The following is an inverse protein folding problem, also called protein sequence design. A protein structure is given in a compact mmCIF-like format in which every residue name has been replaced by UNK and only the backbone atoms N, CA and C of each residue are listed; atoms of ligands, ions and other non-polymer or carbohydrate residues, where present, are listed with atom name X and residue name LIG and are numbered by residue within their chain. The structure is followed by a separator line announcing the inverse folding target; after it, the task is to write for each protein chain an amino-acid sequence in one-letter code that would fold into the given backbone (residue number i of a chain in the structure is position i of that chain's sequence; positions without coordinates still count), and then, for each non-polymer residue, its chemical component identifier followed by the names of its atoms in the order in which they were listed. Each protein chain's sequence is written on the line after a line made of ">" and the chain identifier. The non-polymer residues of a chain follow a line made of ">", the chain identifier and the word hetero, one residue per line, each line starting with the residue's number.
data_IF_118864707702
#
_entry.id   IF_118864707702
#
_cell.length_a   1.000
_cell.length_b   1.000
_cell.length_c   1.000
_cell.angle_alpha   90.00
_cell.angle_beta   90.00
_cell.angle_gamma   90.00
#
_symmetry.space_group_name_H-M   'P 1'
#
loop_
_entity.id
_entity.type
_entity.pdbx_description
1 polymer ?
#
# COMPACT_ATOMS: atom_id res chain seq x y z
N UNK A 1 17.22 -51.77 50.39
CA UNK A 1 17.87 -50.01 49.76
C UNK A 1 18.02 -50.55 48.42
N UNK A 2 17.00 -50.04 47.44
CA UNK A 2 17.10 -49.71 45.95
C UNK A 2 16.82 -48.13 45.75
N UNK A 3 17.57 -47.68 45.16
CA UNK A 3 17.62 -46.27 44.85
C UNK A 3 16.98 -45.98 43.55
N UNK A 4 15.86 -45.58 43.27
CA UNK A 4 14.90 -45.29 42.14
C UNK A 4 15.44 -43.67 41.60
N UNK A 5 16.77 -43.55 40.38
CA UNK A 5 16.53 -42.65 39.66
C UNK A 5 15.19 -42.13 38.78
N UNK A 6 14.94 -40.84 38.90
CA UNK A 6 14.23 -40.58 38.26
C UNK A 6 15.41 -39.29 37.34
N UNK A 7 14.64 -39.91 36.19
CA UNK A 7 15.26 -38.31 34.73
C UNK A 7 14.20 -37.71 34.55
N UNK A 8 14.31 -36.67 34.85
CA UNK A 8 12.96 -35.95 34.12
C UNK A 8 14.18 -35.74 33.06
N UNK A 9 13.39 -36.05 31.64
CA UNK A 9 13.37 -35.02 30.22
C UNK A 9 12.65 -34.05 30.34
N UNK A 10 13.42 -32.59 30.42
CA UNK A 10 12.77 -31.72 29.86
C UNK A 10 12.52 -31.65 28.75
N UNK A 11 11.51 -31.11 28.15
CA UNK A 11 11.18 -31.19 27.00
C UNK A 11 10.94 -30.08 26.55
N UNK A 12 12.15 -29.43 26.01
CA UNK A 12 12.56 -28.09 25.05
C UNK A 12 11.88 -28.00 24.11
N UNK A 13 10.51 -26.87 24.38
CA UNK A 13 9.80 -26.55 22.91
C UNK A 13 10.80 -25.28 22.46
N UNK A 14 10.94 -26.21 21.21
CA UNK A 14 11.76 -25.18 19.74
C UNK A 14 10.76 -24.00 19.49
N UNK A 15 10.61 -22.53 20.30
CA UNK A 15 10.28 -21.47 19.60
C UNK A 15 10.74 -21.52 18.22
N UNK A 16 10.01 -22.30 17.18
CA UNK A 16 10.36 -22.01 15.70
C UNK A 16 9.83 -20.12 15.77
N UNK A 17 11.14 -19.50 15.91
CA UNK A 17 11.24 -18.20 15.30
C UNK A 17 10.44 -18.13 13.75
N UNK A 18 9.51 -17.23 13.09
CA UNK A 18 8.63 -17.11 12.66
C UNK A 18 9.84 -16.06 11.55
N UNK A 19 10.10 -17.15 10.00
CA UNK A 19 11.05 -16.72 9.43
C UNK A 19 10.42 -15.05 9.14
N UNK A 20 11.46 -13.76 9.34
CA UNK A 20 11.52 -12.39 9.12
C UNK A 20 12.97 -12.32 8.27
N UNK A 21 13.20 -10.56 7.98
CA UNK A 21 14.09 -10.49 7.97
C UNK A 21 15.29 -10.36 8.39
N UNK A 22 16.62 -10.66 7.74
CA UNK A 22 17.81 -11.32 8.57
C UNK A 22 18.62 -9.91 9.30
N UNK A 23 17.75 -8.48 9.00
CA UNK A 23 17.71 -7.25 9.63
C UNK A 23 16.99 -7.06 10.31
N UNK A 24 16.98 -6.30 11.62
CA UNK A 24 15.43 -5.78 12.24
C UNK A 24 16.11 -4.23 12.24
N UNK A 25 14.70 -4.00 11.71
CA UNK A 25 14.57 -2.08 12.02
C UNK A 25 14.15 -1.48 12.76
N UNK A 26 15.03 -0.45 12.97
CA UNK A 26 14.94 0.29 14.02
C UNK A 26 13.16 1.24 13.79
N UNK A 27 12.76 1.14 15.08
CA UNK A 27 11.31 2.05 14.25
C UNK A 27 11.78 3.27 14.61
N UNK A 28 10.67 4.58 13.95
CA UNK A 28 11.41 5.80 13.81
C UNK A 28 11.04 6.93 15.41
N UNK A 29 10.33 5.96 16.03
CA UNK A 29 9.42 6.53 17.51
C UNK A 29 10.72 6.40 18.29
N UNK A 30 11.81 5.94 17.80
CA UNK A 30 13.22 5.46 19.00
C UNK A 30 14.19 6.30 18.47
N UNK A 31 13.94 7.15 17.25
CA UNK A 31 15.28 7.82 16.75
C UNK A 31 14.74 9.62 17.36
N UNK A 32 15.50 10.33 17.65
CA UNK A 32 15.52 11.85 17.81
C UNK A 32 16.59 12.15 16.77
N UNK A 33 15.71 13.40 15.76
CA UNK A 33 16.06 13.65 14.82
C UNK A 33 16.56 14.82 15.07
N UNK A 34 17.73 15.34 15.57
CA UNK A 34 18.64 16.15 15.49
C UNK A 34 18.69 17.33 14.72
N UNK A 35 19.11 16.95 13.47
CA UNK A 35 19.70 17.02 11.96
C UNK A 35 18.75 19.02 11.68
N UNK A 36 20.13 20.11 11.35
CA UNK A 36 19.46 21.10 10.87
C UNK A 36 18.45 20.47 9.30
N UNK A 37 19.28 19.55 8.84
CA UNK A 37 18.15 19.52 7.65
C UNK A 37 16.72 18.96 7.35
N UNK A 38 16.82 17.96 8.60
CA UNK A 38 15.77 16.93 8.66
C UNK A 38 14.90 17.57 9.38
N UNK A 39 15.34 17.93 10.90
CA UNK A 39 14.49 18.66 11.72
C UNK A 39 13.33 19.63 11.30
N UNK A 40 13.55 20.86 10.31
CA UNK A 40 12.75 21.75 10.21
C UNK A 40 11.77 21.18 9.27
N UNK A 41 12.03 20.25 8.30
CA UNK A 41 11.22 19.32 7.42
C UNK A 41 10.16 18.70 8.10
N UNK A 42 10.13 17.94 9.32
CA UNK A 42 9.70 17.10 9.81
C UNK A 42 8.20 18.47 11.11
N UNK A 43 9.10 19.35 11.09
CA UNK A 43 7.88 20.67 11.70
C UNK A 43 6.90 21.31 10.66
N UNK A 44 7.71 20.87 9.68
CA UNK A 44 7.10 21.90 8.31
C UNK A 44 5.58 20.66 8.02
N UNK A 45 5.95 19.37 8.12
CA UNK A 45 5.19 18.65 7.73
C UNK A 45 3.90 18.42 8.95
N UNK A 46 4.52 18.54 10.40
CA UNK A 46 3.52 18.72 11.15
C UNK A 46 2.61 19.96 11.18
N UNK A 47 3.22 20.65 10.90
CA UNK A 47 2.63 22.61 11.60
C UNK A 47 2.07 23.18 9.85
N UNK A 48 2.25 22.58 9.28
CA UNK A 48 2.10 23.01 7.78
C UNK A 48 1.22 21.93 6.57
N UNK A 49 1.82 21.04 6.19
CA UNK A 49 1.65 20.20 5.58
C UNK A 49 0.23 19.54 5.95
N UNK A 50 0.20 18.38 6.77
CA UNK A 50 -0.82 17.31 7.54
C UNK A 50 -1.70 18.42 7.71
N UNK A 51 -1.84 19.73 8.08
CA UNK A 51 -3.31 20.75 8.51
C UNK A 51 -4.00 20.90 6.92
N UNK A 52 -2.57 21.45 5.82
CA UNK A 52 -2.62 21.57 4.31
C UNK A 52 -3.28 20.04 3.98
N UNK A 53 -3.14 19.15 4.18
CA UNK A 53 -3.28 18.12 3.33
C UNK A 53 -4.84 17.60 3.45
N UNK A 54 -5.09 17.53 4.94
CA UNK A 54 -6.46 17.37 5.16
C UNK A 54 -7.59 18.44 4.79
N UNK A 55 -7.32 19.66 4.42
CA UNK A 55 -8.20 20.15 4.08
C UNK A 55 -8.16 19.84 2.18
N UNK A 56 -6.99 19.08 1.88
CA UNK A 56 -7.71 18.83 0.18
C UNK A 56 -8.18 17.41 0.08
N UNK A 57 -8.55 16.65 1.57
CA UNK A 57 -9.04 15.51 1.79
C UNK A 57 -10.20 15.25 2.24
N UNK A 58 -10.74 16.47 2.38
CA UNK A 58 -12.78 16.56 2.90
C UNK A 58 -13.83 16.06 1.46
N UNK A 59 -13.12 15.87 0.42
CA UNK A 59 -13.84 15.69 -0.68
C UNK A 59 -14.10 13.63 0.06
N UNK A 60 -13.02 13.11 0.28
CA UNK A 60 -12.76 11.87 0.64
C UNK A 60 -13.52 11.34 1.33
N UNK A 61 -13.65 12.49 3.00
CA UNK A 61 -14.40 12.24 4.35
C UNK A 61 -15.85 12.44 3.57
N UNK A 62 -16.35 13.61 2.71
CA UNK A 62 -17.43 13.56 1.77
C UNK A 62 -18.02 12.28 0.79
N UNK A 63 -17.09 11.41 0.50
CA UNK A 63 -17.39 10.71 -0.45
C UNK A 63 -17.67 9.78 0.69
N UNK A 64 -17.09 8.90 1.91
CA UNK A 64 -17.44 8.36 2.67
C UNK A 64 -18.52 8.77 3.71
N UNK A 65 -18.60 10.15 3.71
CA UNK A 65 -20.10 10.32 4.50
C UNK A 65 -21.62 10.03 3.45
N UNK A 66 -21.03 9.90 2.58
CA UNK A 66 -22.55 9.80 1.54
C UNK A 66 -22.80 8.20 1.70
N UNK A 67 -21.18 7.18 1.64
CA UNK A 67 -22.04 5.79 1.92
C UNK A 67 -22.58 5.82 2.98
N UNK A 68 -21.82 6.26 3.94
CA UNK A 68 -22.77 6.58 5.87
C UNK A 68 -24.22 6.50 5.72
N UNK A 69 -24.29 7.86 5.12
CA UNK A 69 -26.03 8.44 4.83
C UNK A 69 -26.63 7.29 3.83
N UNK A 70 -26.14 7.03 2.57
CA UNK A 70 -26.92 6.01 1.91
C UNK A 70 -27.03 4.46 2.53
N UNK A 71 -26.15 4.04 3.45
CA UNK A 71 -26.51 2.90 4.45
C UNK A 71 -27.79 3.01 6.14
N UNK A 72 -27.70 4.48 5.86
CA UNK A 72 -28.48 4.95 7.09
C UNK A 72 -29.63 5.01 6.13
N UNK A 73 -30.34 5.02 4.86
CA UNK A 73 -31.33 5.09 4.34
C UNK A 73 -31.65 6.44 4.13
N UNK A 74 -30.60 7.51 4.14
CA UNK A 74 -30.63 8.80 3.47
C UNK A 74 -30.31 8.94 2.36
N UNK A 75 -30.99 9.81 1.41
CA UNK A 75 -30.90 10.17 0.24
C UNK A 75 -28.59 10.81 -0.10
N UNK A 76 -28.33 10.27 -1.18
CA UNK A 76 -27.28 11.11 -1.43
C UNK A 76 -27.36 12.27 -2.70
N UNK A 77 -28.29 12.88 -3.05
CA UNK A 77 -28.48 13.42 -4.33
C UNK A 77 -26.86 14.44 -4.25
N UNK A 78 -26.41 14.28 -5.90
CA UNK A 78 -25.47 14.70 -6.46
C UNK A 78 -24.17 14.15 -5.65
N UNK A 79 -24.14 12.91 -5.29
CA UNK A 79 -22.89 12.54 -4.38
C UNK A 79 -22.33 12.25 -5.87
N UNK A 80 -21.01 12.28 -6.44
CA UNK A 80 -20.53 11.91 -7.83
C UNK A 80 -18.91 10.72 -7.45
N UNK A 81 -19.24 9.98 -8.06
CA UNK A 81 -18.66 8.82 -8.55
C UNK A 81 -17.11 8.90 -8.35
N UNK A 82 -16.23 8.11 -7.90
CA UNK A 82 -14.75 8.52 -7.89
C UNK A 82 -14.09 6.97 -7.40
N UNK A 83 -12.91 6.49 -8.30
CA UNK A 83 -12.36 5.67 -7.71
C UNK A 83 -10.98 5.46 -6.84
N UNK A 84 -10.66 6.55 -6.50
CA UNK A 84 -9.27 6.14 -5.76
C UNK A 84 -9.46 7.36 -4.43
N UNK A 85 -10.18 8.26 -4.54
CA UNK A 85 -10.57 9.61 -3.30
C UNK A 85 -10.19 9.26 -2.03
N UNK A 86 -10.91 8.13 -1.24
CA UNK A 86 -10.57 7.92 -0.39
C UNK A 86 -9.33 7.44 0.22
N UNK A 87 -8.26 7.19 -0.92
CA UNK A 87 -6.89 6.93 -0.88
C UNK A 87 -6.38 7.47 -0.27
N UNK A 88 -6.44 9.04 -0.56
CA UNK A 88 -5.78 10.60 -0.44
C UNK A 88 -5.99 10.43 0.94
N UNK A 89 -7.27 10.79 1.25
CA UNK A 89 -7.65 10.82 3.11
C UNK A 89 -6.58 9.43 3.95
N UNK A 90 -7.16 8.53 3.18
CA UNK A 90 -6.12 7.26 4.13
C UNK A 90 -4.75 7.55 4.51
N UNK A 91 -3.89 8.19 3.17
CA UNK A 91 -2.73 8.35 3.07
C UNK A 91 -2.34 9.32 4.40
N UNK A 92 -3.29 10.86 3.91
CA UNK A 92 -2.94 11.84 4.85
C UNK A 92 -3.19 11.48 6.55
N UNK A 93 -4.23 10.37 6.74
CA UNK A 93 -4.52 9.79 7.94
C UNK A 93 -2.82 8.87 8.12
N UNK A 94 -2.48 7.94 7.86
CA UNK A 94 -1.48 7.07 7.39
C UNK A 94 -0.43 8.39 8.51
N UNK A 95 0.14 9.55 7.45
CA UNK A 95 1.33 10.69 7.91
C UNK A 95 0.71 11.38 9.05
N UNK A 96 -0.27 11.64 9.39
CA UNK A 96 -0.44 11.82 10.73
C UNK A 96 -0.49 11.04 12.02
N UNK A 97 -1.14 9.69 11.85
CA UNK A 97 -0.89 8.89 12.72
C UNK A 97 0.60 8.77 12.91
N UNK A 98 1.39 8.79 12.35
CA UNK A 98 3.39 8.68 12.52
C UNK A 98 3.39 10.00 13.42
N UNK A 99 2.92 11.34 13.37
CA UNK A 99 3.47 12.82 14.00
C UNK A 99 2.74 12.61 14.83
N UNK A 100 1.93 11.88 15.42
CA UNK A 100 1.01 11.50 16.51
C UNK A 100 1.93 10.45 17.62
N UNK A 101 2.55 9.66 17.04
CA UNK A 101 3.18 8.72 17.42
C UNK A 101 4.58 9.49 17.94
N UNK A 102 5.08 10.43 17.14
CA UNK A 102 5.90 10.97 17.54
C UNK A 102 5.84 12.07 19.03
N UNK A 103 4.68 13.12 19.05
CA UNK A 103 4.08 13.55 19.44
C UNK A 103 2.91 13.51 20.01
N UNK A 104 2.36 13.55 21.05
CA UNK A 104 0.68 13.85 21.23
C UNK A 104 0.51 15.01 20.93
N UNK A 105 -0.90 14.72 20.25
CA UNK A 105 -1.92 15.96 19.64
C UNK A 105 -3.17 15.45 19.91
N UNK A 106 -3.57 15.99 20.97
CA UNK A 106 -4.92 15.43 20.94
C UNK A 106 -5.82 16.41 20.29
N UNK A 107 -5.93 17.05 19.56
CA UNK A 107 -6.29 18.02 18.99
C UNK A 107 -6.52 17.28 17.63
N UNK A 108 -4.98 16.54 16.44
CA UNK A 108 -5.04 15.89 15.82
C UNK A 108 -5.53 14.54 16.22
N UNK A 109 -5.34 13.60 17.27
CA UNK A 109 -6.36 12.84 17.41
C UNK A 109 -7.84 12.69 17.54
N UNK A 110 -8.42 14.04 17.95
CA UNK A 110 -9.95 14.34 18.01
C UNK A 110 -10.30 14.22 16.56
N UNK A 111 -9.85 15.41 16.07
CA UNK A 111 -10.58 14.88 13.95
C UNK A 111 -9.91 13.98 13.68
N UNK A 112 -9.08 12.80 13.55
CA UNK A 112 -9.02 11.34 13.11
C UNK A 112 -9.81 10.59 14.21
N UNK A 113 -10.04 10.57 15.25
CA UNK A 113 -11.50 9.85 15.61
C UNK A 113 -12.87 10.42 15.19
N UNK A 114 -13.02 11.49 14.95
CA UNK A 114 -13.94 12.00 14.04
C UNK A 114 -14.51 11.04 12.82
N UNK A 115 -13.19 11.67 12.05
CA UNK A 115 -12.46 10.65 10.55
C UNK A 115 -13.05 8.87 10.33
N UNK A 116 -12.60 8.54 11.44
CA UNK A 116 -12.81 6.70 11.98
C UNK A 116 -14.04 6.83 11.91
N UNK A 117 -14.72 7.95 12.72
CA UNK A 117 -16.60 7.37 12.99
C UNK A 117 -17.35 7.79 11.60
N UNK A 118 -16.81 8.30 10.94
CA UNK A 118 -17.69 8.30 9.29
C UNK A 118 -16.67 7.00 8.48
N UNK A 119 -15.91 6.76 8.60
CA UNK A 119 -15.84 5.42 8.18
C UNK A 119 -16.04 4.18 8.23
N UNK A 120 -15.75 4.02 9.90
CA UNK A 120 -16.86 2.69 10.49
C UNK A 120 -18.86 2.64 10.06
N UNK A 121 -18.92 4.25 9.98
CA UNK A 121 -20.40 4.04 9.24
C UNK A 121 -20.26 4.22 7.91
N UNK A 122 -19.18 4.27 7.01
CA UNK A 122 -19.47 3.94 5.46
C UNK A 122 -19.00 2.70 5.18
N UNK A 123 -19.21 1.60 6.32
CA UNK A 123 -18.58 0.32 6.09
C UNK A 123 -19.67 -0.89 5.82
N UNK A 124 -19.98 -1.28 4.83
CA UNK A 124 -21.60 -2.21 4.70
C UNK A 124 -21.31 -3.44 5.82
N UNK A 125 -22.94 -4.13 6.03
CA UNK A 125 -22.53 -5.16 7.25
C UNK A 125 -21.86 -6.00 6.93
N UNK A 126 -21.60 -6.44 5.96
CA UNK A 126 -20.49 -7.53 5.39
C UNK A 126 -19.24 -7.05 5.52
N UNK A 127 -18.46 -6.12 5.20
CA UNK A 127 -17.19 -5.87 5.47
C UNK A 127 -17.16 -4.69 4.02
N UNK A 128 -18.13 -4.79 3.25
CA UNK A 128 -17.38 -4.01 1.93
C UNK A 128 -17.62 -2.34 2.34
N UNK A 129 -16.44 -1.74 2.00
CA UNK A 129 -16.50 -0.57 1.88
C UNK A 129 -15.91 0.61 0.65
N UNK A 130 -16.69 0.59 -0.28
CA UNK A 130 -16.34 1.68 -1.46
C UNK A 130 -17.28 2.26 -1.88
N UNK A 131 -17.79 4.14 -1.65
CA UNK A 131 -18.55 4.58 -1.59
C UNK A 131 -19.27 4.98 -3.06
N UNK A 132 -18.75 4.77 -3.97
CA UNK A 132 -19.39 4.77 -5.21
C UNK A 132 -20.49 3.78 -5.37
N UNK A 133 -19.86 2.36 -5.15
CA UNK A 133 -20.82 1.03 -5.54
C UNK A 133 -21.98 1.37 -4.17
N UNK A 134 -21.75 1.67 -3.55
CA UNK A 134 -22.43 1.44 -1.62
C UNK A 134 -23.81 2.68 -2.22
N UNK A 135 -23.28 3.96 -2.50
CA UNK A 135 -24.36 4.40 -3.04
C UNK A 135 -24.97 4.34 -4.77
N UNK A 136 -24.50 3.33 -5.11
CA UNK A 136 -24.99 3.58 -6.68
C UNK A 136 -25.08 4.33 -7.48
N UNK A 137 -23.77 5.15 -7.15
CA UNK A 137 -23.58 6.41 -8.21
C UNK A 137 -21.88 5.42 -9.76
N UNK A 138 -21.90 4.29 -8.63
CA UNK A 138 -20.56 3.15 -9.21
C UNK A 138 -21.11 2.88 -11.06
N UNK A 139 -22.13 2.48 -11.42
CA UNK A 139 -22.84 2.19 -12.36
C UNK A 139 -22.67 3.44 -13.45
N UNK A 140 -22.17 4.69 -12.95
CA UNK A 140 -22.08 5.64 -14.04
C UNK A 140 -20.88 5.75 -14.37
N UNK A 141 -20.42 5.26 -15.42
CA UNK A 141 -19.40 6.14 -16.35
C UNK A 141 -18.44 4.52 -16.33
N UNK A 142 -17.83 3.94 -17.26
CA UNK A 142 -16.73 2.69 -17.44
C UNK A 142 -15.79 3.33 -16.71
N UNK A 143 -15.83 3.22 -15.28
CA UNK A 143 -15.04 3.57 -14.76
C UNK A 143 -14.61 2.51 -13.46
N UNK A 144 -15.41 1.94 -13.42
CA UNK A 144 -15.28 0.75 -11.84
C UNK A 144 -16.00 -0.40 -12.24
N UNK A 145 -16.89 -0.38 -12.98
CA UNK A 145 -17.88 -1.72 -13.35
C UNK A 145 -18.92 -1.12 -13.03
N UNK A 146 -20.20 -2.01 -12.55
CA UNK A 146 -21.62 -1.57 -12.50
C UNK A 146 -21.74 -1.91 -11.45
N UNK A 147 -21.03 -2.97 -11.20
CA UNK A 147 -20.92 -4.10 -9.38
C UNK A 147 -19.82 -4.15 -8.91
N UNK A 148 -19.79 -4.23 -7.56
CA UNK A 148 -18.78 -5.02 -7.20
C UNK A 148 -17.92 -5.08 -7.28
N UNK A 149 -16.33 -4.94 -7.28
CA UNK A 149 -15.41 -5.87 -8.10
C UNK A 149 -15.49 -6.54 -9.60
N UNK A 150 -16.12 -6.14 -10.23
CA UNK A 150 -16.89 -6.33 -11.68
C UNK A 150 -15.46 -5.59 -12.65
N UNK A 151 -14.61 -4.56 -11.95
CA UNK A 151 -13.57 -4.02 -12.56
C UNK A 151 -12.21 -3.65 -12.20
N UNK A 152 -11.82 -4.87 -11.58
CA UNK A 152 -10.72 -4.69 -10.80
C UNK A 152 -9.33 -4.23 -11.01
N UNK A 153 -9.30 -4.39 -12.42
CA UNK A 153 -7.76 -3.70 -13.11
C UNK A 153 -7.80 -2.27 -12.67
N UNK A 154 -9.25 -1.66 -12.78
CA UNK A 154 -8.93 -0.09 -12.45
C UNK A 154 -10.03 0.48 -11.75
N UNK A 155 -10.85 -0.31 -10.76
CA UNK A 155 -11.74 0.31 -10.16
C UNK A 155 -11.17 0.45 -9.04
N UNK A 156 -9.56 0.16 -8.47
CA UNK A 156 -8.77 0.56 -7.11
C UNK A 156 -9.74 0.06 -5.39
N UNK A 157 -10.94 -0.46 -5.73
CA UNK A 157 -11.46 -0.98 -4.43
C UNK A 157 -11.11 -1.64 -3.63
N UNK A 158 -9.42 -2.62 -4.08
CA UNK A 158 -8.28 -3.04 -3.16
C UNK A 158 -7.16 -1.71 -3.02
N UNK A 159 -7.37 -1.72 -4.06
CA UNK A 159 -5.94 0.00 -3.40
C UNK A 159 -6.46 0.69 -2.44
N UNK A 160 -7.70 1.20 -2.69
CA UNK A 160 -8.37 2.11 -1.24
C UNK A 160 -8.22 1.40 -0.21
N UNK A 161 -8.51 -0.08 -0.09
CA UNK A 161 -8.47 -0.85 1.19
C UNK A 161 -7.32 -0.69 2.06
N UNK A 162 -6.02 -1.60 1.02
CA UNK A 162 -5.06 -1.38 1.15
C UNK A 162 -4.20 0.04 2.32
N UNK A 163 -4.23 1.09 1.25
CA UNK A 163 -3.74 2.17 2.47
C UNK A 163 -4.90 2.68 3.35
N UNK A 164 -6.14 2.11 3.65
CA UNK A 164 -7.04 2.00 4.72
C UNK A 164 -6.41 1.34 5.81
N UNK A 165 -5.98 -0.12 5.37
CA UNK A 165 -5.71 -0.71 6.28
C UNK A 165 -3.62 -0.37 6.81
N UNK A 166 -3.15 0.22 6.06
CA UNK A 166 -1.91 0.98 6.68
C UNK A 166 -2.31 2.39 7.43
N UNK A 167 -3.00 3.14 7.19
CA UNK A 167 -3.47 4.51 8.37
C UNK A 167 -4.36 3.62 9.64
N UNK A 168 -4.88 2.45 9.29
CA UNK A 168 -5.50 1.82 10.90
C UNK A 168 -4.54 1.25 11.47
N UNK A 169 -3.22 0.95 11.21
CA UNK A 169 -2.18 0.03 11.71
C UNK A 169 -1.37 1.15 12.24
N UNK A 170 -0.98 2.16 11.70
CA UNK A 170 -0.35 3.27 12.01
C UNK A 170 -1.15 4.14 13.37
N UNK A 171 -2.40 4.22 13.11
CA UNK A 171 -3.19 4.48 14.21
C UNK A 171 -2.84 4.06 15.52
N UNK A 172 -3.68 2.88 14.99
CA UNK A 172 -3.21 1.71 15.90
C UNK A 172 -1.88 1.88 17.04
N UNK A 173 -1.00 1.65 16.41
CA UNK A 173 0.56 1.70 16.85
C UNK A 173 0.70 3.07 17.40
N UNK A 174 0.25 4.22 17.12
CA UNK A 174 -0.18 4.93 17.80
C UNK A 174 -0.28 5.83 18.93
N UNK A 175 -1.54 5.36 19.28
CA UNK A 175 -2.56 5.79 20.32
C UNK A 175 -2.99 4.38 20.76
N UNK A 176 -3.39 3.49 20.46
CA UNK A 176 -3.65 1.60 21.03
C UNK A 176 -4.73 1.48 20.58
N UNK A 177 -6.15 2.82 20.23
CA UNK A 177 -7.16 2.67 19.56
C UNK A 177 -7.34 1.89 18.71
N UNK A 178 -8.32 0.90 18.39
CA UNK A 178 -8.11 -0.01 17.52
C UNK A 178 -10.17 0.01 16.68
N UNK A 179 -10.40 1.02 16.56
CA UNK A 179 -11.90 1.23 16.06
C UNK A 179 -11.32 1.50 14.52
N UNK A 180 -10.77 1.76 14.14
CA UNK A 180 -10.28 1.65 12.24
C UNK A 180 -9.45 0.32 12.07
N UNK A 181 -8.69 -0.28 12.96
CA UNK A 181 -8.00 -1.63 13.16
C UNK A 181 -9.32 -2.50 12.83
N UNK A 182 -10.38 -2.39 13.55
CA UNK A 182 -11.51 -3.49 13.67
C UNK A 182 -12.37 -3.17 12.22
N UNK A 183 -12.53 -2.34 11.64
CA UNK A 183 -12.92 -1.61 10.20
C UNK A 183 -11.78 -2.63 9.38
N UNK A 184 -10.47 -2.67 9.36
CA UNK A 184 -9.78 -3.05 8.46
C UNK A 184 -9.53 -4.42 8.38
N UNK A 185 -9.89 -5.09 9.49
CA UNK A 185 -9.97 -6.47 9.42
C UNK A 185 -11.18 -7.23 9.15
N UNK A 186 -12.43 -6.22 9.24
CA UNK A 186 -13.77 -6.60 8.77
C UNK A 186 -14.02 -6.53 7.30
N UNK A 187 -13.20 -5.41 6.74
CA UNK A 187 -13.09 -5.34 5.84
C UNK A 187 -11.84 -6.56 4.53
N UNK A 188 -10.85 -6.81 5.90
CA UNK A 188 -9.97 -7.99 5.42
C UNK A 188 -10.65 -9.46 5.45
N UNK A 189 -11.59 -9.81 6.19
CA UNK A 189 -12.54 -10.67 6.00
C UNK A 189 -13.78 -10.57 4.84
N UNK A 190 -14.04 -9.72 4.83
CA UNK A 190 -15.09 -9.75 3.57
C UNK A 190 -13.93 -9.82 2.06
N UNK A 191 -12.65 -9.06 1.94
CA UNK A 191 -12.27 -9.34 0.38
C UNK A 191 -11.82 -10.92 0.60
N UNK A 192 -11.11 -11.54 1.76
CA UNK A 192 -11.16 -13.18 1.57
C UNK A 192 -12.14 -14.13 1.50
N UNK A 193 -13.31 -13.50 1.88
CA UNK A 193 -14.61 -13.99 1.45
C UNK A 193 -14.50 -14.08 -0.16
N UNK A 194 -14.64 -12.81 -0.63
CA UNK A 194 -15.05 -12.76 -1.82
C UNK A 194 -14.22 -13.33 -2.80
N UNK A 195 -12.66 -12.76 -2.62
CA UNK A 195 -11.76 -12.94 -3.06
C UNK A 195 -11.40 -14.89 -3.81
N UNK A 196 -11.25 -15.25 -2.51
CA UNK A 196 -10.94 -16.54 -2.46
C UNK A 196 -11.79 -17.80 -2.08
N UNK A 197 -13.26 -17.58 -1.81
CA UNK A 197 -13.71 -18.33 -0.87
C UNK A 197 -15.02 -18.24 -1.22
N UNK A 198 -15.46 -17.25 -2.50
CA UNK A 198 -16.68 -16.94 -3.06
C UNK A 198 -17.96 -16.36 -2.12
N UNK A 199 -18.51 -15.58 -2.13
CA UNK A 199 -19.66 -14.91 -1.73
C UNK A 199 -20.95 -14.52 -3.09
N UNK A 200 -22.48 -15.92 -2.14
CA UNK A 200 -23.83 -15.65 -3.90
C UNK A 200 -24.23 -14.20 -3.92
N UNK A 201 -23.69 -13.15 -3.39
CA UNK A 201 -23.90 -11.67 -3.58
C UNK A 201 -22.87 -11.19 -4.50
N UNK A 202 -22.11 -11.66 -4.79
CA UNK A 202 -20.85 -11.32 -5.79
C UNK A 202 -20.39 -12.07 -6.70
N UNK A 203 -20.05 -12.57 -8.04
CA UNK A 203 -19.64 -12.88 -8.77
C UNK A 203 -20.47 -14.35 -9.29
N UNK A 204 -21.86 -14.44 -9.29
CA UNK A 204 -22.29 -16.02 -8.89
C UNK A 204 -21.94 -16.70 -7.86
N UNK A 205 -21.31 -16.54 -6.59
CA UNK A 205 -21.17 -17.31 -5.79
C UNK A 205 -19.37 -17.75 -6.48
N UNK A 206 -19.08 -17.17 -7.56
CA UNK A 206 -17.23 -17.95 -7.22
C UNK A 206 -16.66 -16.94 -7.01
N UNK A 207 -15.41 -17.50 -6.25
CA UNK A 207 -14.53 -16.53 -5.43
C UNK A 207 -13.93 -15.53 -6.99
N UNK A 208 -13.67 -15.00 -6.42
CA UNK A 208 -13.07 -13.45 -8.35
C UNK A 208 -11.66 -14.21 -8.69
N UNK A 209 -10.51 -14.22 -7.52
CA UNK A 209 -9.61 -14.83 -8.17
C UNK A 209 -8.49 -13.76 -8.91
N UNK A 210 -8.51 -12.46 -9.47
CA UNK A 210 -8.48 -11.71 -9.78
C UNK A 210 -7.00 -10.67 -8.52
N UNK A 211 -5.79 -10.33 -9.10
CA UNK A 211 -4.82 -9.98 -8.51
C UNK A 211 -5.44 -8.39 -8.11
N UNK A 212 -5.34 -7.35 -7.57
CA UNK A 212 -5.71 -5.75 -7.44
C UNK A 212 -4.75 -5.66 -8.76
N UNK A 213 -6.00 -4.53 -9.37
CA UNK A 213 -5.25 -3.80 -10.69
C UNK A 213 -4.33 -2.93 -10.19
N UNK A 214 -4.34 -2.50 -8.86
CA UNK A 214 -3.22 -1.23 -8.60
C UNK A 214 -2.65 -2.10 -7.36
N UNK A 215 -1.28 -2.55 -6.96
CA UNK A 215 -1.29 -3.19 -6.24
C UNK A 215 -0.77 -2.21 -4.59
N UNK A 216 -1.10 -2.80 -4.00
CA UNK A 216 -1.03 -1.77 -2.27
C UNK A 216 -1.58 -2.94 -1.25
N UNK A 217 -2.74 -3.70 -1.81
CA UNK A 217 -3.24 -4.60 -1.25
C UNK A 217 -2.37 -5.41 0.01
N UNK A 218 -1.27 -6.23 -0.71
CA UNK A 218 -0.35 -7.19 -0.73
C UNK A 218 0.13 -6.76 0.17
N UNK A 219 1.42 -5.52 0.35
CA UNK A 219 1.84 -5.18 1.42
C UNK A 219 1.46 -4.70 2.49
N UNK A 220 0.05 -4.17 2.81
CA UNK A 220 -0.65 -3.82 3.80
C UNK A 220 -1.41 -4.91 4.72
N UNK A 221 -1.63 -5.95 3.60
CA UNK A 221 -2.01 -7.22 4.43
C UNK A 221 -0.89 -7.66 5.26
N UNK A 222 0.65 -7.79 4.66
CA UNK A 222 1.39 -8.12 5.57
C UNK A 222 1.63 -7.43 6.82
N UNK A 223 1.44 -5.89 6.64
CA UNK A 223 1.84 -4.88 7.93
C UNK A 223 0.91 -5.45 8.68
N UNK A 224 -0.43 -5.78 8.40
CA UNK A 224 -1.78 -5.96 9.37
C UNK A 224 -1.80 -7.27 9.89
N UNK A 225 -0.60 -8.33 9.55
CA UNK A 225 -0.26 -9.80 10.13
C UNK A 225 0.57 -8.98 10.71
N UNK A 226 1.81 -8.43 11.05
CA UNK A 226 2.59 -7.85 11.88
C UNK A 226 2.14 -7.42 13.25
N UNK A 227 1.14 -6.68 12.80
CA UNK A 227 0.16 -6.11 14.41
C UNK A 227 -0.81 -6.91 14.84
N UNK A 228 -1.09 -8.07 14.07
CA UNK A 228 -3.11 -8.98 14.63
C UNK A 228 -2.12 -10.73 14.72
N UNK A 229 -0.85 -10.93 14.42
CA UNK A 229 -0.75 -12.22 14.20
C UNK A 229 -1.88 -13.04 13.85
N UNK A 230 -2.84 -12.24 12.66
CA UNK A 230 -3.73 -13.38 11.77
C UNK A 230 -2.82 -14.06 10.74
N UNK A 231 -3.10 -15.22 10.77
CA UNK A 231 -2.47 -15.99 9.45
C UNK A 231 -2.67 -15.79 8.95
N UNK A 232 -4.04 -15.55 8.39
CA UNK A 232 -5.16 -15.22 6.96
C UNK A 232 -4.61 -13.87 6.37
N UNK A 233 -4.54 -12.96 7.42
CA UNK A 233 -3.90 -11.66 5.96
C UNK A 233 -2.46 -12.04 5.26
N UNK A 234 -1.52 -12.92 6.04
CA UNK A 234 -0.08 -13.23 5.04
C UNK A 234 -0.45 -14.18 4.56
N UNK A 235 -1.40 -15.03 4.19
CA UNK A 235 -2.01 -15.86 3.58
C UNK A 235 -2.70 -15.50 2.16
N UNK A 236 -3.50 -14.44 2.32
CA UNK A 236 -4.18 -13.65 1.35
C UNK A 236 -2.92 -12.54 0.60
N UNK A 237 -2.11 -12.01 1.29
CA UNK A 237 -0.83 -11.36 0.53
C UNK A 237 -0.39 -12.22 -0.38
N UNK A 238 0.11 -13.31 0.25
CA UNK A 238 0.72 -14.75 -0.74
C UNK A 238 -0.61 -15.41 -1.93
N UNK A 239 -1.83 -15.08 -1.61
CA UNK A 239 -2.59 -15.97 -2.96
C UNK A 239 -2.62 -14.64 -4.08
N UNK A 240 -2.67 -13.22 -3.12
CA UNK A 240 -2.75 -12.38 -4.41
C UNK A 240 -1.84 -11.94 -5.49
N UNK A 241 -0.40 -12.61 -4.96
CA UNK A 241 0.99 -12.45 -5.20
C UNK A 241 1.02 -14.00 -6.30
N UNK A 242 0.19 -14.70 -5.99
CA UNK A 242 0.14 -15.99 -6.65
C UNK A 242 -0.54 -16.15 -7.58
N UNK A 243 -1.44 -15.53 -7.70
CA UNK A 243 -2.39 -15.41 -8.58
C UNK A 243 -2.08 -14.00 -9.87
N UNK A 244 -1.56 -13.24 -9.77
CA UNK A 244 -1.30 -12.53 -10.70
C UNK A 244 -0.41 -12.61 -11.76
N UNK A 245 -1.30 -12.48 -12.77
CA UNK A 245 -0.28 -13.19 -14.34
C UNK A 245 -0.89 -14.31 -14.42
N UNK A 246 -1.87 -15.37 -13.45
CA UNK A 246 -2.26 -16.47 -14.09
C UNK A 246 -3.81 -16.44 -14.37
N UNK A 247 -4.41 -15.90 -13.19
CA UNK A 247 -5.98 -16.48 -12.87
C UNK A 247 -6.58 -15.23 -14.03
N UNK A 248 -6.20 -14.30 -14.11
CA UNK A 248 -6.27 -13.21 -15.35
C UNK A 248 -5.14 -12.19 -15.61
N UNK A 249 -5.41 -12.09 -17.19
CA UNK A 249 -4.68 -10.93 -17.60
C UNK A 249 -5.22 -10.40 -18.58
N UNK A 250 -4.81 -8.72 -18.27
CA UNK A 250 -6.20 -7.98 -19.21
C UNK A 250 -5.43 -8.42 -20.70
N UNK A 251 -6.76 -8.68 -21.78
CA UNK A 251 -5.87 -8.43 -23.13
C UNK A 251 -6.47 -6.91 -23.56
N UNK A 252 -5.46 -6.16 -23.85
CA UNK A 252 -5.40 -4.54 -24.26
C UNK A 252 -4.01 -3.86 -24.30
N UNK A 253 -4.24 -2.52 -24.69
CA UNK A 253 -2.85 -1.73 -24.85
C UNK A 253 -2.82 -0.87 -23.48
N UNK A 254 -2.00 0.11 -23.47
CA UNK A 254 -1.39 1.05 -22.58
C UNK A 254 -2.12 0.80 -21.40
N UNK A 255 -3.28 1.60 -20.72
CA UNK A 255 -3.45 1.24 -19.47
C UNK A 255 -3.79 -0.02 -19.26
N UNK A 256 -4.41 -1.06 -20.40
CA UNK A 256 -4.95 -2.08 -20.48
C UNK A 256 -4.22 -3.16 -20.85
N UNK A 257 -2.79 -2.89 -21.09
CA UNK A 257 -1.66 -4.30 -21.09
C UNK A 257 -1.32 -4.28 -20.13
N UNK A 258 -1.17 -6.10 -20.40
CA UNK A 258 -0.74 -6.45 -19.37
C UNK A 258 0.64 -6.10 -18.32
N UNK A 259 1.49 -5.68 -18.86
CA UNK A 259 2.41 -4.73 -18.60
C UNK A 259 2.21 -3.60 -17.38
N UNK A 260 0.92 -3.18 -17.54
CA UNK A 260 1.05 -2.04 -16.70
C UNK A 260 1.02 -1.94 -15.10
N UNK A 261 0.17 -3.15 -14.51
CA UNK A 261 -0.42 -3.46 -13.83
C UNK A 261 0.56 -4.78 -13.36
N UNK A 262 1.65 -5.10 -14.26
CA UNK A 262 2.47 -6.41 -14.03
C UNK A 262 1.96 -7.93 -13.54
N UNK A 263 0.79 -7.46 -14.92
CA UNK A 263 0.07 -9.04 -14.94
C UNK A 263 0.99 -10.07 -15.85
N UNK A 264 1.70 -9.53 -17.11
CA UNK A 264 2.26 -10.12 -18.06
C UNK A 264 2.40 -11.74 -17.89
N UNK A 265 3.23 -11.49 -16.88
CA UNK A 265 3.75 -12.68 -16.24
C UNK A 265 3.62 -13.18 -14.71
N UNK A 266 3.73 -14.69 -14.31
CA UNK A 266 3.31 -14.69 -12.76
C UNK A 266 5.24 -14.08 -11.87
N UNK A 267 4.32 -13.52 -11.21
CA UNK A 267 5.15 -12.56 -10.25
C UNK A 267 6.67 -13.10 -9.92
N UNK A 268 7.06 -14.46 -9.60
CA UNK A 268 8.62 -15.27 -9.39
C UNK A 268 8.88 -15.31 -10.81
N UNK A 269 8.30 -14.76 -11.78
CA UNK A 269 8.87 -15.37 -13.74
C UNK A 269 9.18 -13.57 -14.39
N UNK A 270 9.15 -12.85 -13.43
CA UNK A 270 9.17 -11.01 -14.02
C UNK A 270 11.16 -11.06 -13.44
N UNK A 271 11.78 -10.47 -14.74
CA UNK A 271 13.10 -10.27 -14.33
C UNK A 271 13.31 -8.45 -15.06
N UNK A 272 12.27 -7.94 -15.13
CA UNK A 272 12.19 -6.54 -15.66
C UNK A 272 11.12 -5.44 -14.98
N UNK A 273 11.46 -4.21 -14.84
CA UNK A 273 10.44 -3.14 -14.68
C UNK A 273 9.60 -3.10 -15.29
N UNK A 274 8.84 -2.97 -15.50
CA UNK A 274 7.86 -2.54 -16.81
C UNK A 274 6.37 -2.35 -16.17
N UNK A 275 5.67 -1.00 -17.06
CA UNK A 275 4.11 -0.70 -16.52
C UNK A 275 4.42 0.54 -15.75
N UNK A 276 3.20 0.73 -14.86
CA UNK A 276 2.93 1.84 -14.11
C UNK A 276 4.36 1.80 -12.89
N UNK A 277 4.82 2.98 -12.63
CA UNK A 277 5.91 2.59 -11.60
C UNK A 277 5.34 2.53 -10.33
N UNK A 278 4.74 3.11 -9.72
CA UNK A 278 4.35 3.11 -8.61
C UNK A 278 3.65 1.76 -8.18
N UNK A 279 2.98 0.78 -9.34
CA UNK A 279 2.38 -0.17 -9.07
C UNK A 279 3.31 -1.10 -8.96
N UNK A 280 4.33 -1.07 -9.85
CA UNK A 280 5.86 -1.88 -9.82
C UNK A 280 6.39 -2.18 -8.65
N UNK A 281 6.23 -0.86 -8.15
CA UNK A 281 7.52 -0.86 -6.55
C UNK A 281 6.74 -1.23 -5.50
N UNK A 282 5.64 -0.84 -5.37
CA UNK A 282 4.26 -1.76 -4.39
C UNK A 282 4.25 -3.12 -4.57
N UNK A 283 4.24 -3.55 -5.54
CA UNK A 283 4.29 -4.92 -5.76
C UNK A 283 6.02 -5.42 -5.25
N UNK A 284 6.59 -4.73 -5.92
CA UNK A 284 7.89 -5.49 -5.41
C UNK A 284 8.05 -5.30 -3.77
N UNK A 285 7.70 -4.68 -2.80
CA UNK A 285 7.62 -4.01 -1.64
C UNK A 285 6.77 -5.33 -1.55
N UNK A 286 5.79 -5.65 -1.18
CA UNK A 286 4.96 -6.52 -0.88
C UNK A 286 5.34 -8.34 -1.14
N UNK A 287 6.75 -8.26 -2.44
CA UNK A 287 6.95 -9.58 -2.75
C UNK A 287 7.94 -10.05 -2.35
N UNK A 288 8.93 -8.87 -1.77
CA UNK A 288 10.12 -9.00 -0.51
C UNK A 288 9.23 -9.03 0.28
N UNK A 289 8.13 -8.47 1.27
CA UNK A 289 7.34 -8.88 2.77
C UNK A 289 7.01 -10.55 2.36
N UNK A 290 6.03 -10.87 1.88
CA UNK A 290 5.82 -11.90 1.40
C UNK A 290 6.84 -13.21 1.71
N UNK A 291 7.61 -12.44 0.53
CA UNK A 291 8.76 -13.70 0.33
C UNK A 291 9.54 -14.39 1.18
N UNK A 292 10.18 -13.74 2.62
CA UNK A 292 10.54 -14.06 3.55
C UNK A 292 9.68 -14.52 4.53
N UNK A 293 8.21 -13.73 4.66
CA UNK A 293 7.52 -14.54 5.78
C UNK A 293 6.95 -15.41 5.73
N UNK A 294 6.70 -15.73 4.38
CA UNK A 294 6.33 -16.92 3.73
C UNK A 294 7.54 -18.19 3.33
N UNK A 295 8.49 -17.99 3.05
CA UNK A 295 9.86 -18.54 2.96
C UNK A 295 9.57 -18.73 0.95
N UNK A 296 9.13 -18.04 0.61
CA UNK A 296 9.38 -17.89 -1.12
C UNK A 296 10.41 -17.38 -2.07
N UNK A 297 11.58 -18.06 -1.68
CA UNK A 297 12.80 -17.44 -2.30
C UNK A 297 12.72 -17.22 -4.08
N UNK A 298 11.77 -17.96 -4.62
CA UNK A 298 12.00 -17.64 -5.90
C UNK A 298 11.62 -15.83 -6.08
N UNK A 299 10.50 -15.17 -5.15
CA UNK A 299 10.47 -13.67 -4.98
C UNK A 299 11.69 -12.98 -4.96
N UNK A 300 12.43 -13.19 -4.19
CA UNK A 300 14.09 -12.75 -3.95
C UNK A 300 14.42 -12.92 -5.13
N UNK A 301 14.88 -13.94 -5.58
CA UNK A 301 15.50 -14.19 -7.43
C UNK A 301 15.07 -12.89 -8.19
N UNK A 302 13.33 -13.04 -8.12
CA UNK A 302 12.97 -12.47 -9.12
C UNK A 302 13.10 -10.68 -9.01
N UNK A 303 12.96 -10.43 -7.86
CA UNK A 303 13.08 -9.45 -7.22
C UNK A 303 15.02 -8.63 -7.49
N UNK A 304 15.51 -9.22 -7.44
CA UNK A 304 17.35 -9.14 -8.04
C UNK A 304 17.33 -8.74 -9.15
N UNK A 305 16.94 -9.45 -10.13
CA UNK A 305 16.99 -8.82 -11.21
C UNK A 305 15.96 -7.80 -11.68
N UNK A 306 14.62 -8.00 -11.28
CA UNK A 306 14.02 -6.49 -11.34
C UNK A 306 14.95 -5.52 -11.02
N UNK A 307 15.76 -5.10 -10.02
CA UNK A 307 16.11 -4.36 -9.00
C UNK A 307 17.13 -3.87 -10.10
N UNK A 308 18.09 -5.16 -10.66
CA UNK A 308 19.45 -4.70 -11.66
C UNK A 308 18.81 -4.15 -13.11
N UNK A 309 17.27 -4.29 -13.57
CA UNK A 309 16.98 -3.87 -14.37
C UNK A 309 16.90 -2.48 -14.39
N UNK A 310 16.43 -1.95 -13.15
CA UNK A 310 15.87 -0.74 -12.45
C UNK A 310 17.23 -0.08 -12.63
N UNK A 311 18.27 -0.06 -11.87
CA UNK A 311 19.23 0.78 -11.79
C UNK A 311 20.47 0.69 -12.63
N UNK A 312 20.76 -0.61 -13.30
CA UNK A 312 21.32 -0.61 -14.57
C UNK A 312 20.32 0.30 -15.84
N UNK A 313 19.21 0.43 -16.46
CA UNK A 313 18.26 0.87 -17.16
C UNK A 313 17.69 1.74 -17.09
N UNK A 314 17.40 1.58 -16.05
CA UNK A 314 15.32 2.48 -16.21
C UNK A 314 15.10 3.34 -15.33
N UNK A 315 16.50 4.28 -14.26
CA UNK A 315 16.70 5.16 -12.93
C UNK A 315 16.96 6.19 -13.31
N UNK A 316 16.83 7.19 -13.42
CA UNK A 316 16.93 8.76 -13.87
C UNK A 316 17.74 8.87 -12.60
N UNK A 317 18.79 10.09 -13.14
CA UNK A 317 19.64 10.50 -12.12
C UNK A 317 19.64 11.28 -10.23
N UNK A 318 18.51 11.35 -10.77
CA UNK A 318 17.22 11.43 -8.84
C UNK A 318 16.75 10.40 -8.51
N UNK A 319 17.35 9.46 -9.23
CA UNK A 319 16.42 8.26 -8.61
C UNK A 319 14.92 8.11 -8.57
N UNK A 320 14.74 8.96 -9.27
CA UNK A 320 12.89 9.05 -10.41
C UNK A 320 12.95 7.79 -11.24
N UNK A 321 12.04 7.35 -11.59
CA UNK A 321 11.44 6.09 -12.08
C UNK A 321 9.90 6.52 -12.52
N UNK A 322 9.87 6.46 -14.57
CA UNK A 322 9.02 7.12 -15.05
C UNK A 322 9.27 7.74 -16.57
N UNK A 323 9.50 7.12 -17.19
CA UNK A 323 10.23 7.71 -18.56
C UNK A 323 9.03 8.37 -19.16
N UNK A 324 7.43 7.50 -19.35
CA UNK A 324 6.50 7.37 -20.08
C UNK A 324 5.26 8.50 -19.77
N UNK A 325 4.28 9.39 -20.03
CA UNK A 325 3.44 10.21 -19.37
C UNK A 325 2.17 9.05 -19.55
N UNK A 326 1.76 8.51 -20.75
CA UNK A 326 0.57 7.60 -21.22
C UNK A 326 0.32 6.37 -20.05
N UNK A 327 1.25 5.72 -19.52
CA UNK A 327 1.29 4.59 -18.57
C UNK A 327 2.23 5.04 -17.15
N UNK A 328 2.39 6.63 -16.66
CA UNK A 328 3.17 6.97 -15.72
C UNK A 328 4.29 5.65 -15.39
N UNK A 329 4.97 5.93 -16.59
CA UNK A 329 5.81 4.01 -15.98
C UNK A 329 7.21 3.95 -16.89
N UNK A 330 7.61 2.87 -16.24
CA UNK A 330 9.10 2.42 -17.37
C UNK A 330 8.69 2.57 -18.84
N UNK A 331 9.27 3.23 -19.50
CA UNK A 331 9.57 3.07 -20.60
C UNK A 331 10.97 1.89 -21.37
N UNK A 332 11.34 1.88 -22.46
CA UNK A 332 11.90 1.32 -23.35
C UNK A 332 14.08 0.85 -22.51
N UNK A 333 14.87 0.40 -22.47
CA UNK A 333 16.03 0.13 -21.46
C UNK A 333 16.36 0.91 -22.01
N UNK A 334 17.53 1.90 -21.18
CA UNK A 334 18.12 3.33 -21.56
C UNK A 334 17.33 4.22 -22.13
N UNK A 335 15.69 4.57 -22.46
CA UNK A 335 15.19 5.44 -22.40
C UNK A 335 14.76 6.13 -21.22
N UNK A 336 15.73 7.20 -21.01
CA UNK A 336 15.56 8.55 -19.65
C UNK A 336 15.25 9.90 -19.67
N UNK A 337 14.61 10.05 -20.75
CA UNK A 337 14.02 11.53 -21.02
C UNK A 337 14.38 12.71 -20.26
N UNK A 338 14.93 13.82 -20.00
CA UNK A 338 14.99 14.91 -19.39
C UNK A 338 14.04 15.37 -18.93
N UNK A 339 13.51 16.21 -20.25
CA UNK A 339 12.31 17.25 -20.20
C UNK A 339 11.12 16.77 -20.66
N UNK A 340 10.92 15.31 -20.78
CA UNK A 340 9.90 14.65 -21.06
C UNK A 340 9.50 13.57 -19.84
N UNK A 341 10.35 13.50 -18.87
CA UNK A 341 10.00 12.88 -18.01
C UNK A 341 9.09 12.87 -17.12
N UNK A 342 8.31 11.51 -16.53
CA UNK A 342 7.51 11.04 -15.93
C UNK A 342 7.99 11.52 -13.88
N UNK A 343 8.56 10.16 -13.94
CA UNK A 343 9.29 10.25 -12.81
C UNK A 343 8.38 11.02 -11.22
N UNK A 344 7.38 10.00 -11.14
CA UNK A 344 6.44 10.61 -10.25
C UNK A 344 6.67 10.38 -9.03
N UNK A 345 6.51 11.57 -8.06
CA UNK A 345 6.64 11.57 -6.65
C UNK A 345 6.17 10.05 -6.14
N UNK A 346 5.27 9.13 -5.96
CA UNK A 346 5.08 8.16 -5.64
C UNK A 346 5.65 6.86 -5.82
N UNK A 347 5.97 6.93 -6.85
CA UNK A 347 7.42 6.07 -7.79
C UNK A 347 8.46 6.41 -6.70
N UNK A 348 8.92 7.30 -6.39
CA UNK A 348 10.18 7.97 -5.85
C UNK A 348 10.02 6.96 -4.27
N UNK A 349 8.71 7.49 -3.67
CA UNK A 349 8.51 7.25 -2.61
C UNK A 349 8.48 5.55 -2.36
N UNK A 350 7.99 4.91 -3.41
CA UNK A 350 7.91 3.59 -3.88
C UNK A 350 9.33 2.26 -4.02
N UNK A 351 10.20 3.31 -4.68
CA UNK A 351 11.78 3.31 -4.95
C UNK A 351 12.39 3.01 -3.54
N UNK A 352 11.72 4.17 -2.46
CA UNK A 352 12.70 4.02 -1.44
C UNK A 352 11.90 2.70 -0.18
N UNK A 353 10.48 2.74 -0.35
CA UNK A 353 10.04 1.33 -0.42
C UNK A 353 10.53 0.37 -0.29
N UNK A 354 10.62 -0.02 -1.47
CA UNK A 354 11.48 -1.62 -2.38
C UNK A 354 12.72 -1.59 -2.07
N UNK A 355 13.44 -0.32 -2.18
CA UNK A 355 15.31 -0.46 -1.48
C UNK A 355 15.71 -0.73 -0.32
N UNK A 356 14.75 -0.13 0.63
CA UNK A 356 14.55 -0.87 2.04
C UNK A 356 14.30 -1.80 2.03
N UNK A 357 13.28 -2.65 1.74
CA UNK A 357 13.46 -3.90 1.58
C UNK A 357 14.69 -4.74 1.21
N UNK A 358 14.88 -4.16 -0.02
CA UNK A 358 16.06 -5.58 -0.71
C UNK A 358 17.18 -4.50 0.23
N UNK A 359 17.73 -4.24 1.27
CA UNK A 359 18.62 -3.72 2.27
C UNK A 359 18.27 -4.53 3.19
N UNK A 360 16.84 -4.98 3.92
CA UNK A 360 16.99 -5.38 4.78
C UNK A 360 16.90 -7.28 4.40
N UNK A 361 16.90 -7.59 3.35
CA UNK A 361 16.76 -8.75 3.05
C UNK A 361 18.25 -9.31 2.34
N UNK A 362 19.34 -7.98 1.71
CA UNK A 362 20.60 -8.80 1.70
C UNK A 362 21.52 -8.08 2.50
N UNK A 363 21.55 -7.51 3.22
CA UNK A 363 22.67 -6.68 4.31
C UNK A 363 23.39 -5.95 3.22
N UNK A 364 23.30 -5.12 2.27
CA UNK A 364 24.42 -4.48 1.59
C UNK A 364 23.71 -3.44 1.24
N UNK A 365 24.92 -2.09 1.72
CA UNK A 365 24.50 -1.17 1.38
C UNK A 365 24.46 -0.24 0.15
N UNK A 366 24.45 -0.82 -1.31
CA UNK A 366 24.19 -0.25 -2.38
C UNK A 366 22.67 0.31 -2.41
N UNK A 367 21.58 -1.00 -1.45
CA UNK A 367 19.95 -0.27 -1.55
C UNK A 367 19.96 0.56 -0.96
N UNK A 368 20.95 1.09 0.29
CA UNK A 368 20.53 2.61 0.78
C UNK A 368 21.29 3.04 -0.40
N UNK A 369 22.06 3.31 -0.61
CA UNK A 369 22.39 4.34 -1.74
C UNK A 369 21.35 4.58 -2.75
N UNK A 370 20.58 3.53 -3.26
CA UNK A 370 19.89 3.89 -4.65
C UNK A 370 18.42 4.75 -3.68
N UNK A 371 18.22 4.22 -2.33
CA UNK A 371 17.25 4.57 -1.54
C UNK A 371 17.39 6.37 -1.13
N UNK A 372 19.15 6.39 -0.91
CA UNK A 372 19.06 7.67 -0.94
C UNK A 372 19.23 8.61 -1.71
N UNK A 373 19.48 8.33 -3.07
CA UNK A 373 19.77 9.34 -3.71
C UNK A 373 17.91 9.23 -4.44
N UNK A 374 17.20 8.36 -4.58
CA UNK A 374 15.47 8.63 -4.67
C UNK A 374 15.03 9.58 -3.31
N UNK A 375 15.15 9.60 -2.39
CA UNK A 375 15.04 10.04 -0.88
C UNK A 375 15.52 11.54 -1.10
N UNK A 376 16.31 11.70 -0.99
CA UNK A 376 17.17 13.25 -1.30
C UNK A 376 16.97 14.18 -2.40
N UNK A 377 16.79 13.65 -3.77
CA UNK A 377 16.58 14.37 -5.01
C UNK A 377 15.03 14.40 -4.94
N UNK A 378 14.90 13.40 -5.72
CA UNK A 378 13.12 13.14 -6.60
C UNK A 378 11.89 13.23 -5.52
N UNK A 379 12.33 12.87 -4.42
CA UNK A 379 11.32 12.61 -3.36
C UNK A 379 11.23 13.79 -2.36
N UNK A 380 12.29 14.69 -2.06
CA UNK A 380 11.70 15.78 -1.46
C UNK A 380 12.11 17.31 -2.58
N UNK A 381 12.23 17.34 -3.83
CA UNK A 381 11.79 17.57 -4.62
C UNK A 381 10.48 18.11 -5.06
N UNK A 382 9.49 17.09 -4.63
CA UNK A 382 8.19 17.61 -4.77
C UNK A 382 7.62 17.50 -3.78
N UNK A 383 8.21 18.50 -3.40
CA UNK A 383 7.67 19.41 -2.05
C UNK A 383 8.25 20.80 -1.55
N UNK A 384 7.38 21.80 -1.89
CA UNK A 384 8.09 23.06 -2.01
C UNK A 384 8.69 23.41 -0.21
N UNK A 385 9.35 23.97 0.19
CA UNK A 385 10.32 24.60 1.60
C UNK A 385 8.85 24.67 2.63
N UNK A 386 7.63 25.27 2.05
CA UNK A 386 7.09 25.73 3.06
C UNK A 386 6.01 24.78 2.91
N UNK A 387 5.86 23.54 2.90
CA UNK A 387 5.09 22.03 2.76
C UNK A 387 3.87 22.24 2.23
N UNK A 388 3.42 23.35 1.54
CA UNK A 388 2.33 22.99 0.92
C UNK A 388 1.79 23.08 -0.79
N UNK A 389 2.94 23.19 -1.28
CA UNK A 389 2.75 22.88 -2.83
C UNK A 389 3.85 21.86 -3.23
N UNK A 390 3.49 20.51 -4.34
CA UNK A 390 3.57 19.42 -4.85
C UNK A 390 3.76 19.22 -6.11
N UNK A 391 4.51 18.60 -6.43
CA UNK A 391 4.74 18.04 -7.76
C UNK A 391 4.22 16.47 -7.85
N UNK A 392 3.66 16.16 -8.84
CA UNK A 392 2.62 14.69 -9.44
C UNK A 392 3.83 14.57 -10.21
N UNK A 393 4.70 15.47 -11.35
CA UNK A 393 5.68 14.56 -12.32
C UNK A 393 7.03 15.66 -11.58
N UNK A 394 7.78 14.99 -11.54
CA UNK A 394 9.73 15.64 -11.34
C UNK A 394 10.47 15.24 -12.71
N UNK A 395 10.52 16.07 -13.73
CA UNK A 395 11.40 16.19 -14.85
C UNK A 395 12.85 16.79 -14.52
N UNK A 396 13.96 16.75 -15.32
CA UNK A 396 15.11 16.92 -14.89
C UNK A 396 15.45 18.38 -16.17
#
# INVERSE_FOLDING_TARGET
>A
MRAITWICLLASTLVVTAADYPLKPVPFHEVDMTSAFWRPRLETQRTVLVPFAFGKTESGVAHLQAAADALAGKKTDGHRPHRFIDSDLYKVMEGAAYLVKLRDDPKLEAKFDAIVDVIAAAQEPNGYLYPSHTTGVGAEKDMMGDKPYEFVVHSHELYNMGHMYEAAIAYYQATGKDKLLKVAEKNAAHVNEVFFEGDPKYNGGKPIRQAPGHQEMELALVKLYRVTGKQLYLDMARKFLEIRGITYVPDGEGVMSPTYAQQHRPVAKQTKAVGHAVRATYLYSGMADVGVLAGKTAYAKALDHIWANITDTRMHITGGLGAVHGIEGFGPEYELPNADAFNETCAAVGNVLFNYRMFLLHKDAKYLDVAEVALLNNVLAAVNLAGNRFFYVNPL
#
